data_IF_727773522210
#
_entry.id   IF_727773522210
#
_cell.length_a   1.000
_cell.length_b   1.000
_cell.length_c   1.000
_cell.angle_alpha   90.00
_cell.angle_beta   90.00
_cell.angle_gamma   90.00
#
_symmetry.space_group_name_H-M   'P 1'
#
loop_
_entity.id
_entity.type
_entity.pdbx_description
1 polymer ?
#
# COMPACT_ATOMS: atom_id res chain seq x y z
N UNK A 1 -1.97 -35.31 16.55
CA UNK A 1 -0.60 -35.00 15.74
C UNK A 1 -1.16 -33.57 15.71
N UNK A 2 -0.20 -32.74 16.52
CA UNK A 2 0.18 -31.40 16.18
C UNK A 2 0.77 -31.41 15.02
N UNK A 3 0.41 -30.45 13.99
CA UNK A 3 0.85 -29.92 13.00
C UNK A 3 0.68 -28.63 13.48
N UNK A 4 2.21 -28.20 13.87
CA UNK A 4 2.22 -27.22 14.21
C UNK A 4 2.84 -26.10 13.11
N UNK A 5 1.93 -25.55 12.22
CA UNK A 5 1.79 -24.94 11.20
C UNK A 5 3.06 -23.89 11.47
N UNK A 6 3.95 -23.69 10.94
CA UNK A 6 4.88 -22.89 11.31
C UNK A 6 4.23 -21.06 10.73
N UNK A 7 3.81 -20.74 11.77
CA UNK A 7 3.24 -19.22 11.40
C UNK A 7 3.88 -18.02 10.81
N UNK A 8 5.35 -18.50 10.78
CA UNK A 8 6.09 -17.18 10.08
C UNK A 8 6.11 -17.14 8.48
N UNK A 9 5.93 -18.57 7.90
CA UNK A 9 5.86 -18.31 6.57
C UNK A 9 4.39 -17.44 5.64
N UNK A 10 3.53 -17.07 6.68
CA UNK A 10 2.35 -16.29 6.28
C UNK A 10 2.47 -14.67 7.04
N UNK A 11 3.51 -14.46 7.66
CA UNK A 11 3.69 -13.43 7.87
C UNK A 11 4.34 -12.65 6.57
N UNK A 12 2.95 -11.22 6.57
CA UNK A 12 4.07 -9.84 5.33
C UNK A 12 5.12 -9.18 6.23
N UNK A 13 6.11 -9.01 4.93
CA UNK A 13 7.43 -8.77 5.16
C UNK A 13 7.58 -7.69 4.24
N UNK A 14 8.25 -6.86 4.16
CA UNK A 14 9.23 -5.78 3.75
C UNK A 14 10.30 -6.43 2.62
N UNK A 15 10.02 -6.05 1.62
CA UNK A 15 11.42 -6.84 0.38
C UNK A 15 12.20 -5.56 0.38
N UNK A 16 11.52 -4.51 -0.07
CA UNK A 16 12.30 -3.22 -0.67
C UNK A 16 12.21 -2.05 0.53
N UNK A 17 13.03 -1.30 0.08
CA UNK A 17 12.82 -0.17 1.02
C UNK A 17 13.61 0.88 0.69
N UNK A 18 13.04 2.29 0.25
CA UNK A 18 13.76 3.82 0.27
C UNK A 18 13.03 4.45 1.65
N UNK A 19 14.16 4.69 2.31
CA UNK A 19 14.29 5.58 3.38
C UNK A 19 14.37 6.94 3.29
N UNK A 20 13.52 7.81 3.74
CA UNK A 20 13.90 9.10 3.14
C UNK A 20 14.76 9.67 4.69
N UNK A 21 14.59 9.68 5.32
CA UNK A 21 14.72 10.33 6.97
C UNK A 21 14.69 8.92 8.11
N UNK A 22 15.79 8.30 8.44
CA UNK A 22 16.25 7.51 9.69
C UNK A 22 15.74 7.97 10.75
N UNK A 23 15.97 9.24 11.27
CA UNK A 23 16.13 10.11 12.74
C UNK A 23 14.67 10.25 12.99
N UNK A 24 13.72 10.10 12.10
CA UNK A 24 12.15 10.72 12.67
C UNK A 24 11.24 9.14 12.65
N UNK A 25 11.35 8.43 13.98
CA UNK A 25 10.11 7.39 13.90
C UNK A 25 8.62 7.55 13.97
N UNK A 26 8.14 7.44 12.79
CA UNK A 26 5.99 7.51 12.30
C UNK A 26 5.54 6.77 12.41
N UNK A 27 4.30 7.01 11.99
CA UNK A 27 3.00 5.93 11.67
C UNK A 27 2.36 5.55 12.88
N UNK A 28 1.50 4.52 12.86
CA UNK A 28 1.16 3.77 14.35
C UNK A 28 1.91 3.01 15.42
N UNK A 29 1.71 3.70 16.66
CA UNK A 29 2.46 3.34 17.60
C UNK A 29 3.84 4.50 18.00
N UNK A 30 3.92 5.84 17.19
CA UNK A 30 4.78 6.74 17.11
C UNK A 30 3.85 7.85 17.62
N UNK A 31 4.41 8.76 18.27
CA UNK A 31 3.53 10.13 18.59
C UNK A 31 3.44 10.91 17.06
N UNK A 32 2.70 11.56 16.65
CA UNK A 32 1.38 11.79 15.34
C UNK A 32 2.29 13.56 15.33
N UNK A 33 3.00 13.87 14.10
CA UNK A 33 3.53 15.00 14.05
C UNK A 33 2.61 16.03 13.37
N UNK A 34 1.65 15.35 12.73
CA UNK A 34 0.82 16.17 11.57
C UNK A 34 -0.21 16.67 12.33
N UNK A 35 -0.91 17.90 11.05
CA UNK A 35 -2.09 19.18 11.64
C UNK A 35 -3.28 18.19 11.44
N UNK A 36 -4.20 18.83 12.72
CA UNK A 36 -5.65 18.12 12.55
C UNK A 36 -6.10 17.33 13.33
N UNK A 37 -7.28 16.28 12.99
CA UNK A 37 -7.41 15.29 13.40
C UNK A 37 -6.49 14.22 13.66
N UNK A 38 -6.32 13.41 14.56
CA UNK A 38 -4.83 12.05 14.37
C UNK A 38 -5.64 11.10 13.75
N UNK A 39 -4.53 10.46 12.83
CA UNK A 39 -5.04 9.05 11.97
C UNK A 39 -5.24 8.16 12.72
N UNK A 40 -6.47 7.42 12.54
CA UNK A 40 -6.75 6.29 13.52
C UNK A 40 -6.47 5.24 12.64
N UNK A 41 -4.94 4.80 13.20
CA UNK A 41 -4.46 3.51 12.10
C UNK A 41 -4.85 2.20 12.19
N UNK A 42 -5.45 1.75 13.38
CA UNK A 42 -6.30 0.68 13.29
C UNK A 42 -7.71 0.45 12.59
N UNK A 43 -8.25 1.63 11.90
CA UNK A 43 -9.33 2.06 11.44
C UNK A 43 -9.09 1.87 10.13
N UNK A 44 -9.93 1.19 9.16
CA UNK A 44 -9.58 0.96 7.48
C UNK A 44 -10.10 2.49 7.21
N UNK A 45 -11.26 2.65 7.83
CA UNK A 45 -12.04 4.14 7.15
C UNK A 45 -11.55 5.34 8.21
N UNK A 46 -10.09 5.23 8.25
CA UNK A 46 -9.88 6.57 8.89
C UNK A 46 -9.67 7.51 7.26
N UNK A 47 -9.98 8.75 7.31
CA UNK A 47 -9.99 9.57 6.42
C UNK A 47 -8.41 10.09 6.44
N UNK A 48 -7.83 10.69 7.40
CA UNK A 48 -6.51 11.35 7.53
C UNK A 48 -5.35 10.15 7.34
N UNK A 49 -5.49 8.84 7.36
CA UNK A 49 -4.95 7.25 7.14
C UNK A 49 -4.99 7.15 5.37
N UNK A 50 -6.18 6.96 4.94
CA UNK A 50 -6.25 5.89 4.22
C UNK A 50 -7.64 6.53 3.28
N UNK A 51 -7.86 8.03 3.59
CA UNK A 51 -8.84 8.64 2.59
C UNK A 51 -8.51 8.22 0.88
N UNK A 52 -7.16 9.02 0.27
CA UNK A 52 -6.69 8.32 -0.52
C UNK A 52 -6.65 7.22 -1.28
N UNK A 53 -6.17 5.95 -0.27
CA UNK A 53 -6.26 4.60 -0.84
C UNK A 53 -7.40 4.12 -0.99
N UNK A 54 -8.70 4.34 -0.35
CA UNK A 54 -9.77 4.35 -0.33
C UNK A 54 -10.38 4.32 -1.74
N UNK A 55 -10.38 6.13 -2.07
CA UNK A 55 -11.01 6.40 -3.32
C UNK A 55 -10.26 6.14 -4.39
N UNK A 56 -9.24 5.38 -4.66
CA UNK A 56 -8.37 5.39 -5.81
C UNK A 56 -7.97 4.24 -6.34
N UNK A 57 -7.81 3.32 -5.00
CA UNK A 57 -6.96 2.01 -5.17
C UNK A 57 -8.26 0.71 -4.26
N UNK A 58 -9.16 1.43 -3.75
CA UNK A 58 -10.07 0.77 -2.72
C UNK A 58 -11.09 -0.59 -3.22
N UNK A 59 -11.57 -1.47 -2.57
CA UNK A 59 -11.87 -3.01 -3.13
C UNK A 59 -13.57 -2.44 -3.57
N UNK A 60 -13.97 -1.47 -3.80
CA UNK A 60 -14.84 -0.43 -3.71
C UNK A 60 -15.87 -0.40 -5.48
N UNK A 61 -14.10 0.01 -5.49
CA UNK A 61 -14.67 0.86 -7.29
C UNK A 61 -14.03 -0.37 -8.25
N UNK A 62 -15.21 0.23 -9.11
CA UNK A 62 -15.17 -0.39 -10.42
C UNK A 62 -14.00 -0.37 -11.51
N UNK A 63 -13.89 -1.87 -12.06
CA UNK A 63 -12.78 -1.73 -13.11
C UNK A 63 -12.80 -1.08 -14.12
N UNK A 64 -13.95 0.17 -14.74
CA UNK A 64 -13.82 1.34 -15.07
C UNK A 64 -12.80 1.95 -14.75
N UNK A 65 -13.12 2.38 -13.68
CA UNK A 65 -12.27 3.13 -12.61
C UNK A 65 -11.02 3.30 -12.80
N UNK A 66 -10.45 2.01 -12.66
CA UNK A 66 -8.97 1.56 -12.76
C UNK A 66 -8.52 1.57 -14.77
N UNK A 67 -9.54 1.54 -15.39
CA UNK A 67 -9.09 1.32 -17.07
C UNK A 67 -8.75 2.82 -17.45
N UNK A 68 -10.02 4.09 -16.67
CA UNK A 68 -9.83 4.74 -16.96
C UNK A 68 -8.59 5.93 -16.62
N UNK A 69 -8.03 5.38 -15.75
CA UNK A 69 -7.18 5.89 -15.28
C UNK A 69 -5.73 5.62 -15.28
N UNK A 70 -5.41 4.17 -15.74
CA UNK A 70 -4.48 3.36 -16.17
C UNK A 70 -4.16 4.14 -17.57
N UNK A 71 -5.38 4.21 -18.67
CA UNK A 71 -5.35 5.04 -19.52
C UNK A 71 -4.36 6.24 -20.22
N UNK A 72 -5.11 7.44 -19.09
CA UNK A 72 -4.92 8.42 -18.82
C UNK A 72 -3.35 9.02 -18.05
N UNK A 73 -2.89 7.67 -17.61
CA UNK A 73 -1.40 7.72 -16.75
C UNK A 73 -0.78 6.88 -17.96
N UNK A 74 -0.90 6.32 -18.67
CA UNK A 74 -0.75 5.05 -19.10
C UNK A 74 0.11 4.15 -18.01
N UNK A 75 -0.05 3.62 -17.14
CA UNK A 75 0.46 3.35 -15.95
C UNK A 75 -0.61 2.30 -15.50
N UNK A 76 0.04 1.05 -14.75
CA UNK A 76 -1.13 0.07 -14.16
C UNK A 76 -1.81 0.51 -12.96
N UNK A 77 -2.76 0.37 -12.77
CA UNK A 77 -3.56 -0.12 -11.80
C UNK A 77 -3.98 -1.01 -10.74
N UNK A 78 -3.03 -0.68 -9.49
CA UNK A 78 -3.45 -1.46 -8.19
C UNK A 78 -4.86 -1.46 -7.78
N UNK A 79 -5.90 -2.46 -7.27
CA UNK A 79 -6.80 -2.75 -6.47
C UNK A 79 -6.93 -3.33 -5.52
N UNK A 80 -6.84 -2.83 -4.33
CA UNK A 80 -7.49 -4.03 -2.78
C UNK A 80 -8.28 -4.85 -2.87
N UNK A 81 -8.18 -5.88 -2.23
CA UNK A 81 -9.28 -7.15 -2.32
C UNK A 81 -10.44 -6.52 -0.96
N UNK A 82 -9.64 -5.91 -0.20
CA UNK A 82 -9.80 -5.54 1.36
C UNK A 82 -9.50 -4.96 2.23
N UNK A 83 -9.76 -3.36 2.60
CA UNK A 83 -9.52 -2.57 3.13
C UNK A 83 -8.52 -2.75 4.35
N UNK A 84 -8.89 -4.35 4.85
CA UNK A 84 -7.78 -4.31 6.49
C UNK A 84 -6.25 -4.53 5.81
N UNK A 85 -6.19 -5.02 4.81
CA UNK A 85 -4.92 -4.86 3.90
C UNK A 85 -4.23 -4.12 4.41
N UNK A 86 -4.19 -2.87 3.90
CA UNK A 86 -3.76 -1.24 3.74
C UNK A 86 -3.33 -0.91 5.51
N UNK A 87 -4.52 -1.45 6.13
CA UNK A 87 -3.63 -1.27 7.31
C UNK A 87 -3.35 -2.48 8.22
N UNK A 88 -2.99 -3.40 7.66
CA UNK A 88 -1.67 -4.34 7.93
C UNK A 88 -0.55 -3.78 6.94
N UNK A 89 -0.76 -3.31 5.69
CA UNK A 89 0.39 -2.97 5.32
C UNK A 89 1.39 -1.56 5.89
N UNK A 90 0.33 -0.45 6.64
CA UNK A 90 0.87 0.05 7.61
C UNK A 90 1.75 -0.37 9.06
N UNK A 91 0.99 -1.12 9.47
CA UNK A 91 1.64 -1.66 10.93
C UNK A 91 2.63 -2.40 9.94
N UNK A 92 2.90 -3.36 9.04
CA UNK A 92 4.69 -3.95 8.87
C UNK A 92 5.36 -2.92 8.50
N UNK A 93 5.21 -1.71 7.84
CA UNK A 93 6.09 -1.06 7.01
C UNK A 93 6.69 0.01 8.22
N UNK A 94 8.06 -0.52 8.11
CA UNK A 94 9.06 0.22 8.80
C UNK A 94 8.49 1.92 9.36
N UNK A 95 9.07 2.23 10.58
CA UNK A 95 8.17 3.97 11.18
C UNK A 95 9.03 4.78 10.76
N UNK A 96 9.50 4.49 9.08
CA UNK A 96 10.51 6.34 8.74
C UNK A 96 9.14 6.32 7.44
N UNK A 97 9.69 7.74 7.20
CA UNK A 97 9.00 8.58 6.06
C UNK A 97 10.05 7.53 5.00
N UNK A 98 9.45 7.32 3.85
CA UNK A 98 10.05 6.42 2.91
C UNK A 98 8.94 5.43 2.08
N UNK A 99 9.65 4.76 0.98
CA UNK A 99 8.90 3.89 0.05
C UNK A 99 9.16 2.58 0.12
N UNK A 100 8.30 1.52 0.44
CA UNK A 100 8.24 0.28 0.84
C UNK A 100 7.86 -0.87 -0.10
N UNK A 101 8.22 -1.33 -0.64
CA UNK A 101 7.57 -2.78 -1.12
C UNK A 101 6.93 -4.05 0.15
N UNK A 102 6.13 -4.71 0.57
CA UNK A 102 5.94 -6.02 0.79
C UNK A 102 5.20 -6.86 0.54
N UNK A 103 5.75 -8.14 0.67
CA UNK A 103 4.92 -8.91 0.45
C UNK A 103 4.56 -9.80 1.22
N UNK A 104 3.17 -9.85 1.01
CA UNK A 104 1.93 -10.40 1.82
C UNK A 104 2.13 -11.73 2.16
N UNK A 105 2.83 -12.88 1.31
CA UNK A 105 3.31 -14.53 0.55
C UNK A 105 1.13 -14.64 0.90
N UNK A 106 0.45 -13.74 0.71
CA UNK A 106 -1.45 -14.56 -0.11
C UNK A 106 -1.62 -13.29 -1.07
N UNK A 107 -2.75 -13.85 -1.81
CA UNK A 107 -3.27 -12.66 -2.59
C UNK A 107 -3.97 -11.08 -1.56
N UNK A 108 -3.51 -10.24 -2.37
CA UNK A 108 -4.23 -9.14 -1.65
C UNK A 108 -5.20 -8.18 -2.78
N UNK A 109 -4.65 -8.61 -3.94
CA UNK A 109 -5.07 -6.90 -4.81
C UNK A 109 -5.30 -8.21 -6.34
N UNK A 110 -5.15 -6.98 -7.29
CA UNK A 110 -5.35 -6.55 -8.69
C UNK A 110 -4.60 -6.18 -9.46
N UNK A 111 -4.03 -5.99 -10.92
CA UNK A 111 -3.52 -4.85 -11.00
C UNK A 111 -4.08 -4.59 -12.73
N UNK A 112 -4.57 -3.79 -13.21
CA UNK A 112 -5.23 -3.61 -13.99
C UNK A 112 -4.24 -2.58 -15.26
N UNK A 113 -3.89 -3.32 -16.64
CA UNK A 113 -3.43 -2.83 -17.69
C UNK A 113 -4.16 -1.52 -18.45
N UNK A 114 -3.48 -0.80 -18.99
CA UNK A 114 -3.97 0.51 -19.92
C UNK A 114 -4.67 -0.30 -21.07
N UNK A 115 -4.16 -1.66 -21.62
CA UNK A 115 -4.91 -2.35 -22.62
C UNK A 115 -6.05 -3.14 -22.25
N UNK A 116 -6.87 -3.23 -21.04
CA UNK A 116 -7.60 -3.45 -20.07
C UNK A 116 -6.88 -5.25 -19.63
N UNK A 117 -6.10 -5.57 -19.89
CA UNK A 117 -5.76 -6.85 -19.09
C UNK A 117 -5.39 -6.64 -17.40
N UNK A 118 -5.57 -7.58 -16.80
CA UNK A 118 -5.75 -7.61 -15.64
C UNK A 118 -5.64 -8.48 -14.89
N UNK A 119 -4.22 -8.36 -13.92
CA UNK A 119 -3.39 -9.73 -13.26
C UNK A 119 -3.67 -9.68 -11.67
N UNK A 120 -4.42 -10.85 -11.98
CA UNK A 120 -5.43 -11.21 -10.51
C UNK A 120 -4.23 -11.92 -9.44
N UNK A 121 -4.47 -11.93 -8.22
CA UNK A 121 -4.05 -12.37 -7.14
C UNK A 121 -2.64 -11.96 -6.87
N UNK A 122 -2.47 -10.51 -6.93
CA UNK A 122 -1.15 -9.98 -6.51
C UNK A 122 -0.88 -10.42 -5.07
N UNK A 123 0.52 -10.23 -4.77
CA UNK A 123 0.83 -10.30 -3.70
C UNK A 123 1.41 -9.35 -3.17
N UNK A 124 1.99 -8.25 -3.62
CA UNK A 124 2.70 -7.75 -3.08
C UNK A 124 2.19 -6.21 -3.05
N UNK A 125 2.22 -5.34 -2.32
CA UNK A 125 1.56 -3.64 -2.18
C UNK A 125 3.02 -2.82 -2.07
N UNK A 126 2.86 -1.80 -2.80
CA UNK A 126 3.68 -0.63 -2.79
C UNK A 126 3.01 0.67 -1.48
N UNK A 127 4.12 0.86 -0.66
CA UNK A 127 3.83 1.94 0.36
C UNK A 127 4.75 2.97 0.26
N UNK A 128 3.67 4.15 0.53
CA UNK A 128 4.76 5.93 0.46
C UNK A 128 4.09 6.42 1.66
N UNK A 129 4.61 6.54 2.84
CA UNK A 129 5.16 7.19 4.17
C UNK A 129 5.31 8.31 4.29
N UNK A 130 4.78 9.26 4.64
CA UNK A 130 5.28 10.63 4.62
C UNK A 130 5.61 11.48 6.03
N UNK A 131 6.29 12.39 6.28
CA UNK A 131 6.94 12.93 7.16
C UNK A 131 5.84 13.18 8.37
N UNK A 132 4.86 12.87 8.15
CA UNK A 132 4.03 12.96 8.89
C UNK A 132 3.33 11.23 9.82
N UNK A 133 3.90 10.58 9.14
CA UNK A 133 3.21 9.00 9.38
C UNK A 133 1.92 8.94 8.31
N UNK A 134 1.78 9.82 7.64
CA UNK A 134 0.45 9.06 7.02
C UNK A 134 0.82 8.55 5.33
N UNK A 135 -0.09 7.58 5.00
CA UNK A 135 0.57 7.13 4.16
C UNK A 135 -0.01 7.83 2.48
N UNK A 136 1.09 8.17 1.95
CA UNK A 136 0.30 9.16 1.10
C UNK A 136 -0.03 8.48 -0.30
N UNK A 137 0.51 7.21 -0.63
CA UNK A 137 -0.06 5.84 -1.11
C UNK A 137 0.23 4.75 -0.41
N UNK A 138 -0.92 4.00 -1.08
CA UNK A 138 -0.50 2.21 -0.79
C UNK A 138 -1.15 1.78 -1.59
N UNK A 139 -0.62 0.50 -2.22
CA UNK A 139 -1.67 0.00 -3.59
C UNK A 139 -1.06 -1.25 -3.93
N UNK A 140 -1.66 -2.48 -4.41
CA UNK A 140 -1.15 -3.61 -4.99
C UNK A 140 -0.11 -3.20 -6.18
N UNK A 141 0.58 -4.14 -6.27
CA UNK A 141 1.53 -3.95 -7.73
C UNK A 141 2.36 -5.54 -7.80
N UNK A 142 2.90 -5.68 -9.04
CA UNK A 142 2.81 -7.07 -9.36
C UNK A 142 3.81 -7.55 -8.37
N UNK A 143 3.91 -8.99 -8.71
CA UNK A 143 4.76 -9.71 -7.67
C UNK A 143 6.42 -9.32 -8.01
N UNK A 144 6.93 -8.98 -9.24
CA UNK A 144 8.02 -8.59 -9.39
C UNK A 144 8.16 -7.42 -9.63
N UNK A 145 7.43 -6.27 -8.84
CA UNK A 145 8.19 -5.20 -8.89
C UNK A 145 8.75 -4.65 -8.50
N UNK A 146 9.41 -3.64 -8.63
CA UNK A 146 10.57 -3.11 -7.62
C UNK A 146 10.81 -1.54 -7.30
N UNK A 147 11.19 -0.83 -6.52
CA UNK A 147 10.94 0.83 -6.24
C UNK A 147 11.49 1.54 -7.49
N UNK A 148 12.40 0.54 -8.40
CA UNK A 148 12.83 1.52 -9.34
C UNK A 148 12.17 1.26 -10.93
N UNK A 149 11.29 0.34 -10.77
CA UNK A 149 10.41 0.05 -11.66
C UNK A 149 8.82 0.78 -11.55
N UNK A 150 9.16 1.37 -10.48
CA UNK A 150 7.53 2.08 -10.50
C UNK A 150 7.82 3.65 -10.36
N UNK A 151 6.90 3.61 -10.94
CA UNK A 151 6.66 5.55 -11.68
C UNK A 151 6.37 6.27 -10.45
N UNK A 152 7.46 6.94 -9.34
CA UNK A 152 7.37 7.89 -8.13
C UNK A 152 7.09 9.38 -8.76
N UNK A 153 7.14 9.97 -9.84
CA UNK A 153 6.30 10.73 -10.22
C UNK A 153 5.15 11.74 -10.21
N UNK A 154 4.22 10.54 -10.16
CA UNK A 154 2.64 11.08 -10.10
C UNK A 154 2.11 11.37 -9.07
N UNK A 155 2.31 11.38 -7.86
CA UNK A 155 2.19 11.65 -6.40
C UNK A 155 2.21 12.63 -5.96
N UNK A 156 2.85 13.65 -6.21
CA UNK A 156 2.68 15.20 -5.97
C UNK A 156 1.29 15.88 -5.87
N UNK A 157 0.30 15.52 -6.65
CA UNK A 157 -1.01 15.88 -6.77
C UNK A 157 -2.01 16.23 -5.25
#
# INVERSE_FOLDING_TARGET
MNNGRDTSEDTPEVIEQDIIDQTIEVGSGCEWTGSGVEPQWDNPKSIKAYDHIDRHHGPKLKPFNFRGRAASKNQPQGQWLNALDWVKAEQVTPKYPGCYIINFKRSIGKVHYPDGTIVENVTHAFIRRKLDGTLKSAYPVLNNATLTSLDRSDEDE
#
